data_IF_569155093529
#
_entry.id   IF_569155093529
#
_cell.length_a   1.000
_cell.length_b   1.000
_cell.length_c   1.000
_cell.angle_alpha   90.00
_cell.angle_beta   90.00
_cell.angle_gamma   90.00
#
_symmetry.space_group_name_H-M   'P 1'
#
loop_
_entity.id
_entity.type
_entity.pdbx_description
1 polymer ?
#
# COMPACT_ATOMS: atom_id res chain seq x y z
N UNK A 1 4.09 7.62 1.59
CA UNK A 1 5.04 6.09 1.06
C UNK A 1 4.64 5.10 2.09
N UNK A 2 4.42 3.78 1.77
CA UNK A 2 3.74 2.84 2.07
C UNK A 2 4.42 1.75 3.36
N UNK A 3 5.91 2.15 3.27
CA UNK A 3 6.58 1.46 4.07
C UNK A 3 7.10 1.01 5.32
N UNK A 4 5.53 1.30 6.54
CA UNK A 4 6.03 1.52 7.42
C UNK A 4 6.50 0.08 7.65
N UNK A 5 6.81 -0.28 9.28
CA UNK A 5 7.30 -0.88 10.14
C UNK A 5 6.17 -2.30 9.95
N UNK A 6 4.31 -2.12 9.76
CA UNK A 6 3.56 -2.47 9.64
C UNK A 6 3.21 -1.90 7.99
N UNK A 7 3.62 -2.76 7.13
CA UNK A 7 3.03 -2.15 5.50
C UNK A 7 1.74 -2.30 5.42
N UNK A 8 1.72 -1.19 4.58
CA UNK A 8 0.39 -0.77 3.95
C UNK A 8 -0.53 -1.84 2.96
N UNK A 9 -0.86 -2.97 3.57
CA UNK A 9 -1.19 -3.74 2.39
C UNK A 9 -2.71 -3.89 2.12
N UNK A 10 -3.66 -3.43 3.02
CA UNK A 10 -5.02 -3.44 2.63
C UNK A 10 -6.07 -2.24 3.14
N UNK A 11 -7.00 -2.61 3.05
CA UNK A 11 -8.14 -1.26 3.32
C UNK A 11 -8.10 -0.71 4.68
N UNK A 12 -7.91 -1.42 5.95
CA UNK A 12 -8.30 -1.65 7.04
C UNK A 12 -7.04 -0.77 7.24
N UNK A 13 -5.79 -1.00 7.41
CA UNK A 13 -4.52 -0.87 7.47
C UNK A 13 -4.26 0.82 6.93
N UNK A 14 -4.78 0.83 6.02
CA UNK A 14 -4.83 2.40 5.49
C UNK A 14 -5.86 2.94 6.42
N UNK A 15 -6.38 3.11 6.31
CA UNK A 15 -7.80 3.67 7.11
C UNK A 15 -7.46 3.91 8.22
N UNK A 16 -6.88 3.18 9.00
CA UNK A 16 -5.98 3.04 10.60
C UNK A 16 -4.69 4.28 10.20
N UNK A 17 -4.35 4.72 9.02
CA UNK A 17 -3.17 5.46 8.89
C UNK A 17 -3.85 6.41 8.31
N UNK A 18 -4.51 6.84 7.60
CA UNK A 18 -5.48 8.04 7.22
C UNK A 18 -6.15 8.75 8.42
N UNK A 19 -6.85 7.93 8.92
CA UNK A 19 -7.39 8.58 10.23
C UNK A 19 -6.53 9.00 11.24
N UNK A 20 -5.15 9.02 11.47
CA UNK A 20 -4.29 8.97 12.68
C UNK A 20 -3.75 10.48 11.60
N UNK A 21 -3.66 10.56 10.27
CA UNK A 21 -2.57 11.56 9.62
C UNK A 21 -3.60 12.78 9.68
N UNK A 22 -4.77 12.68 9.43
CA UNK A 22 -6.05 13.10 8.98
C UNK A 22 -6.31 13.99 10.60
N UNK A 23 -6.46 13.51 11.48
CA UNK A 23 -6.58 14.29 12.89
C UNK A 23 -6.20 15.44 13.13
N UNK A 24 -4.76 15.89 12.76
CA UNK A 24 -3.94 16.91 12.82
C UNK A 24 -3.71 17.44 11.65
N UNK A 25 -4.22 17.05 10.65
CA UNK A 25 -3.51 17.87 8.68
C UNK A 25 -5.10 17.94 8.73
N UNK A 26 -5.94 18.82 8.76
CA UNK A 26 -7.54 18.67 8.14
C UNK A 26 -7.46 19.96 6.53
N UNK A 27 -6.36 20.46 6.38
CA UNK A 27 -6.27 21.33 5.13
C UNK A 27 -5.01 20.62 4.39
N UNK A 28 -4.99 19.50 4.34
CA UNK A 28 -3.37 18.50 3.70
C UNK A 28 -4.57 17.53 2.66
N UNK A 29 -4.24 17.85 1.51
CA UNK A 29 -4.56 17.03 0.28
C UNK A 29 -3.39 15.61 0.52
N UNK A 30 -3.78 14.24 0.78
CA UNK A 30 -2.33 13.39 1.13
C UNK A 30 -3.13 12.36 0.18
N UNK A 31 -2.07 11.82 -0.44
CA UNK A 31 -2.35 10.90 -1.79
C UNK A 31 -2.01 9.54 -1.02
N UNK A 32 -2.49 8.48 -0.98
CA UNK A 32 -2.26 7.39 -0.04
C UNK A 32 -1.81 6.51 -1.27
N UNK A 33 -0.93 5.65 -0.51
CA UNK A 33 -0.40 4.22 -1.49
C UNK A 33 -0.36 2.95 -0.69
N UNK A 34 -0.74 2.20 -1.60
CA UNK A 34 -0.54 0.66 -1.18
C UNK A 34 1.07 -0.35 -1.34
N UNK A 35 1.41 -1.01 -0.38
CA UNK A 35 2.97 -1.15 -0.73
C UNK A 35 2.22 -2.98 -1.28
N UNK A 36 2.88 -3.01 -2.13
CA UNK A 36 2.71 -4.06 -3.31
C UNK A 36 3.49 -5.50 -2.66
N UNK A 37 3.33 -6.76 -2.69
CA UNK A 37 3.76 -7.71 -2.50
C UNK A 37 2.53 -8.46 -2.66
N UNK A 38 3.58 -10.05 -2.71
CA UNK A 38 2.68 -11.76 -3.04
C UNK A 38 1.38 -11.60 -2.89
N UNK A 39 1.32 -11.14 -1.09
CA UNK A 39 -0.26 -11.52 0.00
C UNK A 39 -0.93 -10.55 -0.81
N UNK A 40 -1.14 -9.44 -1.55
CA UNK A 40 -2.32 -8.73 -1.75
C UNK A 40 -3.36 -9.27 -2.41
N UNK A 41 -4.65 -9.38 -2.08
CA UNK A 41 -5.47 -9.69 -3.01
C UNK A 41 -5.89 -8.41 -3.94
N UNK A 42 -6.40 -8.88 -5.01
CA UNK A 42 -6.63 -8.38 -6.48
C UNK A 42 -7.92 -7.82 -6.11
N UNK A 43 -8.75 -8.95 -5.48
CA UNK A 43 -10.19 -8.49 -5.07
C UNK A 43 -10.71 -6.96 -4.11
N UNK A 44 -9.73 -7.53 -3.28
CA UNK A 44 -9.37 -6.87 -2.13
C UNK A 44 -8.93 -5.04 -2.81
N UNK A 45 -7.90 -5.04 -3.89
CA UNK A 45 -7.22 -4.27 -4.28
C UNK A 45 -8.19 -3.40 -4.98
N UNK A 46 -8.73 -3.76 -5.88
CA UNK A 46 -9.93 -3.95 -7.19
C UNK A 46 -11.27 -2.85 -6.20
N UNK A 47 -11.75 -3.49 -5.16
CA UNK A 47 -12.54 -2.84 -4.41
C UNK A 47 -12.62 -1.20 -3.74
N UNK A 48 -10.98 -0.90 -3.46
CA UNK A 48 -10.15 -0.24 -3.18
C UNK A 48 -9.77 0.43 -3.78
N UNK A 49 -9.59 0.57 -5.17
CA UNK A 49 -9.59 1.49 -6.08
C UNK A 49 -10.82 1.94 -6.48
N UNK A 50 -12.28 1.59 -6.81
CA UNK A 50 -13.57 1.81 -7.03
C UNK A 50 -14.18 2.63 -5.50
N UNK A 51 -13.67 2.39 -4.80
CA UNK A 51 -13.91 3.71 -2.96
C UNK A 51 -12.68 4.57 -3.33
N UNK A 52 -11.89 4.55 -4.66
CA UNK A 52 -10.41 6.10 -4.34
C UNK A 52 -9.88 5.66 -2.97
N UNK A 53 -9.59 4.83 -2.32
CA UNK A 53 -8.86 4.57 -1.03
C UNK A 53 -7.74 5.07 -1.11
N UNK A 54 -6.92 4.51 -2.15
CA UNK A 54 -5.34 5.14 -3.02
C UNK A 54 -5.34 5.46 -3.99
N UNK A 55 -4.28 5.97 -4.16
CA UNK A 55 -3.92 6.67 -5.37
C UNK A 55 -3.07 6.01 -6.23
N UNK A 56 -2.07 4.96 -5.45
CA UNK A 56 -1.18 3.99 -6.32
C UNK A 56 -0.43 2.57 -5.90
N UNK A 57 -0.17 1.98 -6.27
CA UNK A 57 1.13 0.89 -5.60
C UNK A 57 1.94 1.42 -5.26
N UNK A 58 2.79 0.71 -4.40
CA UNK A 58 4.34 0.46 -4.85
C UNK A 58 5.12 -0.54 -4.45
N UNK A 59 5.47 -0.77 -4.95
CA UNK A 59 6.62 -2.29 -4.98
C UNK A 59 7.87 -1.40 -4.49
N UNK A 60 8.46 -2.40 -3.82
CA UNK A 60 9.95 -2.55 -3.05
C UNK A 60 10.52 -4.12 -3.59
N UNK A 61 11.65 -3.92 -4.19
CA UNK A 61 12.28 -5.48 -4.41
C UNK A 61 12.62 -6.00 -2.96
N UNK A 62 12.74 -6.96 -2.51
CA UNK A 62 12.85 -7.18 -0.90
C UNK A 62 14.18 -7.32 -0.53
N UNK A 63 14.62 -6.66 0.32
CA UNK A 63 15.68 -6.46 1.17
C UNK A 63 16.20 -5.66 0.38
N UNK A 64 15.72 -4.91 -0.27
CA UNK A 64 16.45 -3.82 -1.21
C UNK A 64 16.58 -2.13 -0.03
N UNK A 65 15.85 -2.24 0.37
CA UNK A 65 15.84 -0.70 1.43
C UNK A 65 15.15 -1.15 2.83
N UNK A 66 14.88 0.28 3.50
CA UNK A 66 14.03 0.45 4.58
C UNK A 66 12.71 -0.16 4.48
N UNK A 67 12.41 -1.14 5.25
CA UNK A 67 11.12 -1.95 5.51
C UNK A 67 10.89 -2.63 4.28
N UNK A 68 11.77 -3.20 3.27
CA UNK A 68 11.52 -3.75 2.18
C UNK A 68 11.75 -5.59 2.53
N UNK A 69 12.08 -5.62 3.93
CA UNK A 69 11.92 -7.73 4.15
C UNK A 69 10.69 -8.31 3.47
N UNK A 70 9.16 -7.79 3.55
CA UNK A 70 8.44 -8.18 2.92
C UNK A 70 8.15 -7.99 1.41
N UNK A 71 8.99 -7.38 0.61
CA UNK A 71 9.30 -6.68 -0.93
C UNK A 71 8.89 -7.92 -1.68
N UNK A 72 8.89 -7.60 -2.92
CA UNK A 72 8.88 -8.62 -4.08
C UNK A 72 10.05 -8.98 -4.09
N UNK A 73 10.00 -10.41 -4.39
CA UNK A 73 11.54 -11.43 -4.97
C UNK A 73 11.59 -11.58 -6.07
N UNK A 74 10.04 -11.80 -6.73
CA UNK A 74 9.99 -12.30 -8.82
C UNK A 74 9.02 -11.46 -9.11
N UNK A 75 9.38 -10.21 -9.67
CA UNK A 75 8.23 -9.40 -10.24
C UNK A 75 7.04 -10.24 -11.38
N UNK A 76 8.04 -11.49 -11.96
CA UNK A 76 7.08 -12.35 -12.98
C UNK A 76 5.46 -12.89 -12.09
N UNK A 77 6.15 -13.38 -10.71
CA UNK A 77 4.78 -13.80 -10.25
C UNK A 77 3.63 -11.97 -10.00
N UNK A 78 3.78 -10.91 -9.93
CA UNK A 78 3.07 -9.81 -9.86
C UNK A 78 2.21 -9.73 -11.13
N UNK A 79 2.62 -10.13 -12.64
CA UNK A 79 2.18 -10.08 -13.47
C UNK A 79 0.69 -9.80 -13.57
N UNK A 80 -0.58 -10.71 -12.75
CA UNK A 80 -1.72 -10.91 -12.49
C UNK A 80 -1.90 -9.08 -11.84
N UNK A 81 -1.31 -8.63 -11.14
CA UNK A 81 -2.06 -7.35 -10.35
C UNK A 81 -1.87 -6.38 -11.41
N UNK A 82 -0.66 -6.18 -12.26
CA UNK A 82 -0.05 -5.42 -13.21
C UNK A 82 -1.35 -5.14 -14.57
#
# INVERSE_FOLDING_TARGET
MPNLNIPITNSKLLNKYRNHLLKNNKNLEILFTIYLNQNCSIKELSEMKKKKLFFSVKLYPQNATTNSSSGVSDIKKMTKIF
#
